data_IF_798445716170
#
_entry.id   IF_798445716170
#
_cell.length_a   1.000
_cell.length_b   1.000
_cell.length_c   1.000
_cell.angle_alpha   90.00
_cell.angle_beta   90.00
_cell.angle_gamma   90.00
#
_symmetry.space_group_name_H-M   'P 1'
#
loop_
_entity.id
_entity.type
_entity.pdbx_description
1 polymer ?
#
# COMPACT_ATOMS: atom_id res chain seq x y z
N UNK A 1 2.03 -17.22 12.38
CA UNK A 1 2.74 -16.49 13.10
C UNK A 1 2.37 -16.19 14.12
N UNK A 2 2.95 -16.27 15.72
CA UNK A 2 2.61 -16.39 16.88
C UNK A 2 3.20 -15.02 17.43
N UNK A 3 2.09 -14.53 18.30
CA UNK A 3 2.58 -13.18 18.87
C UNK A 3 2.45 -12.30 18.30
N UNK A 4 2.96 -10.76 19.07
CA UNK A 4 2.49 -9.69 18.42
C UNK A 4 3.93 -9.38 17.64
N UNK A 5 4.05 -8.50 16.52
CA UNK A 5 5.30 -8.36 15.58
C UNK A 5 6.45 -7.08 16.28
N UNK A 6 5.72 -6.95 17.61
CA UNK A 6 6.51 -5.95 18.29
C UNK A 6 7.97 -7.10 18.97
N UNK A 7 7.08 -8.01 19.61
CA UNK A 7 8.07 -9.09 20.32
C UNK A 7 8.98 -9.67 19.01
N UNK A 8 8.94 -9.59 18.02
CA UNK A 8 9.78 -9.98 17.41
C UNK A 8 10.84 -9.39 16.36
N UNK A 9 10.39 -7.70 16.64
CA UNK A 9 11.18 -6.65 16.19
C UNK A 9 12.52 -6.61 16.38
N UNK A 10 13.79 -6.83 15.53
CA UNK A 10 15.34 -6.55 15.71
C UNK A 10 15.20 -5.32 16.02
N UNK A 11 16.53 -4.91 16.77
CA UNK A 11 17.04 -3.26 16.26
C UNK A 11 17.13 -2.80 14.80
N UNK A 12 15.91 -1.74 13.86
CA UNK A 12 16.44 -1.40 12.71
C UNK A 12 17.69 -0.69 12.36
N UNK A 13 17.94 -1.15 11.53
CA UNK A 13 19.80 -0.68 10.86
C UNK A 13 19.68 0.97 10.26
N UNK A 14 20.03 1.60 11.14
CA UNK A 14 20.39 3.18 10.70
C UNK A 14 20.79 3.34 9.37
N UNK A 15 20.27 3.78 8.29
CA UNK A 15 20.30 3.97 7.14
C UNK A 15 20.24 3.05 5.80
N UNK A 16 19.51 2.10 6.43
CA UNK A 16 19.26 0.54 5.24
C UNK A 16 17.43 1.60 4.88
N UNK A 17 17.54 0.37 3.87
CA UNK A 17 16.09 0.46 3.45
C UNK A 17 16.63 1.58 2.12
N UNK A 18 15.26 2.64 1.38
CA UNK A 18 15.34 3.03 0.20
C UNK A 18 14.88 4.29 0.20
N UNK A 19 15.60 5.42 0.19
CA UNK A 19 15.26 6.35 -0.21
C UNK A 19 16.44 7.30 -1.43
N UNK A 20 15.70 8.25 -1.78
CA UNK A 20 16.27 9.25 -3.21
C UNK A 20 16.20 10.38 -2.76
N UNK A 21 17.40 11.54 -3.07
CA UNK A 21 17.53 12.83 -3.22
C UNK A 21 16.95 13.46 -4.39
N UNK A 22 16.23 13.82 -3.62
CA UNK A 22 15.08 15.12 -5.03
C UNK A 22 13.59 14.32 -4.78
N UNK A 23 13.54 13.16 -4.35
CA UNK A 23 12.52 12.58 -4.51
C UNK A 23 11.63 11.93 -2.57
N UNK A 24 10.35 12.18 -3.00
CA UNK A 24 9.61 11.84 -1.71
C UNK A 24 9.68 9.83 -2.28
N UNK A 25 9.75 8.66 -1.54
CA UNK A 25 9.89 7.57 -1.12
C UNK A 25 8.60 7.30 -0.69
N UNK A 26 7.80 5.88 -1.39
CA UNK A 26 6.84 5.65 -0.14
C UNK A 26 6.34 3.99 -0.75
N UNK A 27 5.67 3.07 -0.05
CA UNK A 27 4.83 1.84 -0.35
C UNK A 27 6.20 0.67 -1.02
N UNK A 28 6.85 0.57 -0.06
CA UNK A 28 8.06 -0.85 -0.87
C UNK A 28 7.64 -2.05 -0.52
N UNK A 29 7.54 -2.61 -1.16
CA UNK A 29 7.24 -4.39 -1.14
C UNK A 29 8.55 -4.98 -2.16
N UNK A 30 8.87 -6.09 -1.37
CA UNK A 30 10.32 -6.95 -1.58
C UNK A 30 10.21 -8.05 -1.95
N UNK A 31 11.03 -8.51 -3.40
CA UNK A 31 11.02 -9.75 -3.53
C UNK A 31 12.65 -10.44 -3.72
N UNK A 32 12.87 -11.24 -3.51
CA UNK A 32 14.14 -11.76 -4.29
C UNK A 32 14.19 -12.75 -5.42
N UNK A 33 14.91 -11.58 -6.67
CA UNK A 33 15.05 -12.03 -8.23
C UNK A 33 15.43 -13.16 -8.49
N UNK A 34 15.86 -13.43 -9.58
CA UNK A 34 16.46 -14.77 -10.15
C UNK A 34 18.10 -14.33 -10.21
N UNK A 35 18.82 -13.40 -10.11
CA UNK A 35 19.67 -12.74 -9.72
C UNK A 35 20.73 -12.96 -7.90
N UNK A 36 19.19 -13.79 -7.89
CA UNK A 36 19.77 -13.67 -6.33
C UNK A 36 19.76 -12.08 -5.37
N UNK A 37 19.28 -11.25 -5.71
CA UNK A 37 19.48 -10.21 -4.79
C UNK A 37 17.72 -9.95 -4.69
N UNK A 38 17.91 -8.83 -3.89
CA UNK A 38 16.44 -8.51 -3.54
C UNK A 38 16.07 -6.68 -4.02
N UNK A 39 14.93 -7.17 -5.03
CA UNK A 39 13.97 -6.19 -5.62
C UNK A 39 13.21 -5.61 -4.80
N UNK A 40 13.05 -4.03 -4.70
CA UNK A 40 12.06 -3.12 -4.34
C UNK A 40 11.08 -2.74 -4.72
N UNK A 41 10.22 -2.81 -5.56
CA UNK A 41 9.24 -2.06 -6.03
C UNK A 41 8.60 -1.19 -4.86
N UNK A 42 8.77 0.35 -5.33
CA UNK A 42 8.49 1.22 -4.70
C UNK A 42 7.23 2.72 -5.35
N UNK A 43 7.04 3.30 -4.70
CA UNK A 43 6.43 4.78 -5.39
C UNK A 43 7.55 5.65 -5.00
N UNK A 44 7.68 6.51 -6.10
CA UNK A 44 8.44 8.05 -6.06
C UNK A 44 7.78 9.10 -6.52
N UNK A 45 7.77 10.27 -5.99
CA UNK A 45 7.34 11.45 -6.74
C UNK A 45 8.49 12.83 -6.54
N UNK A 46 8.36 13.47 -7.86
CA UNK A 46 9.61 15.05 -7.31
C UNK A 46 9.53 15.58 -5.99
N UNK A 47 10.34 15.82 -4.84
CA UNK A 47 10.18 17.27 -3.71
C UNK A 47 9.47 18.12 -4.12
N UNK A 48 9.26 18.74 -5.95
CA UNK A 48 9.27 19.64 -6.13
C UNK A 48 7.42 20.17 -6.29
N UNK A 49 6.61 18.65 -6.00
CA UNK A 49 5.73 18.72 -5.53
C UNK A 49 5.47 18.31 -3.93
N UNK A 50 4.33 18.69 -3.27
CA UNK A 50 4.27 18.77 -1.73
C UNK A 50 4.65 16.91 -1.60
N UNK A 51 4.64 16.30 -0.50
CA UNK A 51 4.43 15.03 -0.13
C UNK A 51 3.54 14.35 -0.53
N UNK A 52 1.96 15.09 0.46
CA UNK A 52 0.83 15.18 0.21
C UNK A 52 -0.03 16.83 -0.36
N UNK A 53 -0.53 16.54 -1.77
CA UNK A 53 -1.09 15.79 -2.27
C UNK A 53 0.02 15.20 -4.00
N UNK A 54 1.21 15.45 -3.74
CA UNK A 54 1.60 15.41 -4.94
C UNK A 54 1.83 13.85 -5.46
N UNK A 55 1.75 12.76 -4.67
CA UNK A 55 1.81 11.16 -4.92
C UNK A 55 0.41 10.65 -6.02
N UNK A 56 -0.58 11.70 -5.95
CA UNK A 56 -1.95 11.43 -6.58
C UNK A 56 -2.14 11.82 -8.41
N UNK A 57 -0.87 12.98 -8.38
CA UNK A 57 -0.87 13.77 -9.80
C UNK A 57 0.54 13.25 -10.38
N UNK A 58 1.83 12.67 -9.52
CA UNK A 58 2.92 12.84 -10.46
C UNK A 58 3.59 11.63 -9.49
N UNK A 59 3.33 10.71 -9.27
CA UNK A 59 3.68 9.67 -7.97
C UNK A 59 4.08 8.31 -9.24
N UNK A 60 4.83 7.80 -9.51
CA UNK A 60 5.57 6.32 -10.54
C UNK A 60 6.33 5.50 -9.74
N UNK A 61 5.70 4.19 -9.93
CA UNK A 61 6.36 2.84 -9.70
C UNK A 61 7.94 3.11 -10.35
N UNK A 62 9.06 2.55 -8.83
CA UNK A 62 10.53 2.19 -9.71
C UNK A 62 10.65 0.86 -8.81
N UNK A 63 11.92 0.40 -9.72
CA UNK A 63 12.69 -0.91 -9.06
C UNK A 63 13.64 -0.15 -8.59
N UNK A 64 14.32 -0.84 -7.11
CA UNK A 64 15.32 -0.35 -6.58
C UNK A 64 16.06 -1.99 -6.25
N UNK A 65 17.42 -2.42 -5.92
CA UNK A 65 18.06 -3.38 -5.61
C UNK A 65 19.37 -3.06 -4.52
N UNK A 66 19.29 -4.61 -3.68
CA UNK A 66 20.26 -4.30 -2.77
C UNK A 66 20.92 -6.15 -2.89
N UNK A 67 22.09 -6.05 -1.99
CA UNK A 67 22.37 -8.02 -2.16
C UNK A 67 21.83 -8.13 -0.79
N UNK A 68 21.53 -7.51 0.66
CA UNK A 68 20.56 -8.31 1.23
C UNK A 68 19.80 -7.74 1.90
N UNK A 69 18.56 -7.68 2.62
CA UNK A 69 17.58 -7.25 2.46
C UNK A 69 17.41 -6.02 3.52
N UNK A 70 18.24 -6.20 4.44
CA UNK A 70 18.71 -5.19 5.37
C UNK A 70 19.26 -3.72 4.73
N UNK A 71 20.05 -4.07 3.94
CA UNK A 71 20.92 -3.08 3.54
C UNK A 71 19.88 -2.03 2.54
N UNK A 72 21.20 -1.42 2.33
CA UNK A 72 20.45 0.20 1.48
C UNK A 72 20.66 0.11 -0.11
N UNK A 73 19.21 0.35 -0.10
CA UNK A 73 18.45 -0.02 -1.88
C UNK A 73 18.94 0.81 -2.96
N UNK A 74 19.37 0.31 -4.51
CA UNK A 74 20.06 1.47 -4.57
C UNK A 74 18.71 1.48 -6.37
N UNK A 75 18.62 2.48 -6.30
CA UNK A 75 17.44 2.82 -7.46
C UNK A 75 18.47 2.12 -9.03
N UNK A 76 17.51 1.52 -9.80
CA UNK A 76 17.56 0.71 -11.02
C UNK A 76 16.91 1.43 -12.28
N UNK A 77 15.82 1.74 -12.08
CA UNK A 77 14.49 2.04 -12.84
C UNK A 77 13.18 2.58 -12.86
N UNK A 78 12.52 2.96 -13.56
CA UNK A 78 11.29 3.49 -13.64
C UNK A 78 10.55 2.32 -14.36
N UNK A 79 10.08 1.60 -13.58
CA UNK A 79 8.51 0.19 -13.71
C UNK A 79 7.11 0.41 -14.87
N UNK A 80 6.95 1.61 -14.20
CA UNK A 80 5.28 1.68 -14.61
C UNK A 80 5.57 3.25 -14.39
N UNK A 81 5.80 4.28 -15.88
CA UNK A 81 5.68 5.07 -16.31
C UNK A 81 4.72 5.72 -16.58
N UNK A 82 4.47 7.36 -16.48
CA UNK A 82 3.04 7.90 -17.32
C UNK A 82 3.14 7.14 -18.60
N UNK A 83 2.03 6.84 -18.99
CA UNK A 83 1.45 6.67 -20.50
C UNK A 83 0.47 7.18 -21.01
N UNK A 84 0.13 8.41 -20.75
CA UNK A 84 -1.08 9.31 -20.89
C UNK A 84 -2.73 9.25 -20.34
N UNK A 85 -3.41 10.11 -20.50
CA UNK A 85 -4.54 10.62 -19.61
C UNK A 85 -5.81 9.44 -20.39
N UNK A 86 -5.49 9.01 -21.71
CA UNK A 86 -6.36 7.94 -22.15
C UNK A 86 -6.39 6.56 -21.55
N UNK A 87 -5.40 6.64 -20.37
CA UNK A 87 -5.27 4.99 -19.60
C UNK A 87 -5.64 5.25 -18.16
N UNK A 88 -6.31 4.52 -17.97
CA UNK A 88 -7.04 4.57 -16.34
C UNK A 88 -5.70 4.72 -15.04
N UNK A 89 -4.70 4.14 -15.75
CA UNK A 89 -3.35 4.87 -14.68
C UNK A 89 -2.67 5.67 -15.51
N UNK A 90 -2.69 5.97 -16.35
CA UNK A 90 -2.15 6.85 -17.32
C UNK A 90 -1.47 8.08 -16.84
N UNK A 91 -1.49 8.63 -15.79
CA UNK A 91 -1.04 9.62 -15.24
C UNK A 91 0.17 9.51 -14.02
N UNK A 92 -0.64 8.72 -13.12
CA UNK A 92 0.52 8.13 -11.74
C UNK A 92 -0.06 6.77 -11.76
N UNK A 93 1.39 6.30 -11.17
CA UNK A 93 1.12 4.53 -10.81
C UNK A 93 1.68 4.64 -9.36
N UNK A 94 0.99 3.88 -8.27
CA UNK A 94 1.52 3.90 -6.54
C UNK A 94 0.99 2.76 -6.09
N UNK A 95 1.42 2.61 -4.89
CA UNK A 95 1.39 1.07 -4.23
C UNK A 95 1.58 0.35 -4.95
N UNK A 96 2.86 -0.21 -5.11
CA UNK A 96 3.48 -1.46 -5.66
C UNK A 96 3.17 -2.61 -4.62
N UNK A 97 2.87 -3.44 -5.14
CA UNK A 97 2.82 -4.96 -4.18
C UNK A 97 3.26 -6.36 -5.01
N UNK A 98 4.62 -6.15 -5.03
CA UNK A 98 5.67 -7.35 -5.85
C UNK A 98 4.99 -9.10 -5.33
N UNK A 99 4.97 -10.13 -5.75
CA UNK A 99 4.80 -11.32 -6.01
C UNK A 99 4.88 -11.99 -7.00
N UNK A 100 5.14 -13.53 -6.79
CA UNK A 100 5.37 -14.34 -7.19
C UNK A 100 4.53 -15.17 -7.69
N UNK A 101 3.83 -15.30 -8.61
CA UNK A 101 2.38 -16.64 -9.04
C UNK A 101 3.23 -17.61 -9.79
N UNK A 102 3.43 -19.04 -9.51
CA UNK A 102 3.86 -19.43 -10.30
C UNK A 102 5.21 -19.23 -10.63
N UNK A 103 5.20 -19.29 -12.32
CA UNK A 103 6.77 -19.08 -13.09
C UNK A 103 6.80 -17.25 -12.67
N UNK A 104 5.67 -16.74 -12.50
CA UNK A 104 5.18 -15.08 -13.49
C UNK A 104 5.83 -14.25 -12.02
N UNK A 105 6.20 -13.40 -12.11
CA UNK A 105 6.45 -12.12 -11.19
C UNK A 105 5.60 -11.35 -11.65
N UNK A 106 4.15 -10.90 -10.73
CA UNK A 106 2.94 -10.22 -10.81
C UNK A 106 3.26 -8.72 -9.93
N UNK A 107 2.95 -7.60 -10.22
CA UNK A 107 3.05 -6.49 -9.86
C UNK A 107 1.44 -6.25 -9.72
N UNK A 108 0.86 -6.16 -8.53
CA UNK A 108 -0.38 -5.18 -8.19
C UNK A 108 0.18 -4.04 -7.57
N UNK A 109 -0.89 -2.89 -8.77
CA UNK A 109 -0.58 -1.51 -8.32
C UNK A 109 -2.02 -0.65 -8.18
N UNK A 110 -1.79 0.76 -7.86
CA UNK A 110 -2.62 1.41 -8.13
C UNK A 110 -2.18 2.95 -9.10
N UNK A 111 -3.53 2.58 -9.99
CA UNK A 111 -3.61 3.46 -10.63
C UNK A 111 -4.39 4.70 -11.19
N UNK A 112 -3.69 5.66 -11.17
CA UNK A 112 -4.38 7.32 -11.55
C UNK A 112 -4.49 8.10 -12.95
N UNK A 113 -5.70 8.68 -13.44
CA UNK A 113 -5.89 9.39 -14.18
C UNK A 113 -6.56 10.79 -14.22
N UNK A 114 -6.20 11.61 -15.03
CA UNK A 114 -6.88 13.31 -15.43
C UNK A 114 -6.98 13.55 -16.57
N UNK A 115 -7.48 13.84 -16.67
CA UNK A 115 -7.65 15.08 -18.43
C UNK A 115 -6.63 16.31 -18.40
N UNK A 116 -6.29 17.23 -17.48
CA UNK A 116 -5.72 17.93 -17.59
C UNK A 116 -4.46 17.89 -17.52
N UNK A 117 -3.51 18.72 -18.63
CA UNK A 117 -2.95 19.14 -18.38
C UNK A 117 -1.36 19.23 -16.92
N UNK A 118 -0.53 18.49 -17.37
CA UNK A 118 0.72 18.69 -15.93
C UNK A 118 0.38 19.40 -14.73
N UNK A 119 0.30 19.27 -12.94
CA UNK A 119 0.28 20.40 -12.48
C UNK A 119 0.85 21.30 -12.67
N UNK A 120 0.16 22.43 -11.97
CA UNK A 120 1.12 23.89 -12.01
C UNK A 120 1.51 23.90 -10.23
N UNK A 121 2.31 24.42 -9.91
CA UNK A 121 2.58 24.99 -8.61
C UNK A 121 2.09 26.47 -8.41
N UNK A 122 1.85 26.30 -6.71
CA UNK A 122 1.68 25.74 -5.83
C UNK A 122 0.62 24.37 -5.99
N UNK A 123 0.99 23.08 -5.73
CA UNK A 123 -0.10 21.93 -5.27
C UNK A 123 -1.06 22.35 -4.84
N UNK A 124 -2.46 22.03 -4.53
CA UNK A 124 -3.02 22.02 -3.28
C UNK A 124 -4.16 20.51 -3.53
N UNK A 125 -4.78 20.40 -2.40
CA UNK A 125 -5.95 19.36 -2.30
C UNK A 125 -6.91 19.80 -2.80
N UNK A 126 -6.96 21.09 -3.02
CA UNK A 126 -8.26 21.34 -3.94
C UNK A 126 -8.19 21.53 -5.79
N UNK A 127 -6.78 21.19 -5.86
CA UNK A 127 -6.70 21.47 -7.90
C UNK A 127 -7.56 19.84 -8.19
N UNK A 128 -8.49 20.52 -9.21
CA UNK A 128 -8.64 19.53 -10.05
C UNK A 128 -8.33 17.96 -10.37
N UNK A 129 -7.13 18.38 -10.87
CA UNK A 129 -6.20 17.26 -11.23
C UNK A 129 -5.86 15.92 -10.27
N UNK A 130 -5.90 16.51 -8.54
CA UNK A 130 -5.89 15.83 -7.69
C UNK A 130 -7.16 15.10 -7.19
N UNK A 131 -8.30 16.09 -7.33
CA UNK A 131 -9.38 15.66 -6.77
C UNK A 131 -9.85 14.04 -8.05
N UNK A 132 -10.11 14.60 -9.03
CA UNK A 132 -10.27 13.74 -10.31
C UNK A 132 -9.44 12.78 -10.43
N UNK A 133 -7.69 12.61 -9.91
CA UNK A 133 -7.01 11.18 -9.37
C UNK A 133 -7.81 10.56 -8.91
N UNK A 134 -7.66 11.44 -7.56
CA UNK A 134 -8.48 10.30 -6.14
C UNK A 134 -9.55 9.82 -6.45
N UNK A 135 -10.68 10.03 -7.23
CA UNK A 135 -11.58 9.21 -7.50
C UNK A 135 -11.12 8.58 -8.44
N UNK A 136 -10.70 8.63 -9.89
CA UNK A 136 -9.87 7.58 -10.66
C UNK A 136 -8.82 6.40 -10.05
N UNK A 137 -8.74 6.41 -9.01
CA UNK A 137 -7.77 5.56 -8.01
C UNK A 137 -8.39 4.25 -8.57
N UNK A 138 -7.99 2.94 -8.92
CA UNK A 138 -8.83 1.45 -9.75
C UNK A 138 -7.30 0.75 -9.55
N UNK A 139 -6.92 -0.78 -9.17
CA UNK A 139 -6.20 -1.58 -9.19
C UNK A 139 -5.73 -2.23 -10.62
N UNK A 140 -4.89 -2.25 -10.87
CA UNK A 140 -4.45 -3.62 -11.48
C UNK A 140 -3.16 -4.23 -11.88
N UNK A 141 -2.90 -4.80 -12.98
CA UNK A 141 -1.36 -5.14 -12.50
C UNK A 141 -0.37 -5.11 -13.37
N UNK A 142 0.74 -5.62 -13.29
CA UNK A 142 1.70 -5.72 -14.42
C UNK A 142 2.38 -7.13 -14.50
N UNK A 143 2.60 -7.46 -15.71
CA UNK A 143 3.17 -8.58 -15.35
C UNK A 143 4.55 -8.95 -15.98
N UNK A 144 5.53 -10.13 -15.54
CA UNK A 144 6.50 -10.08 -16.26
C UNK A 144 7.17 -11.83 -15.79
N UNK A 145 7.87 -11.77 -17.16
CA UNK A 145 8.82 -13.68 -16.66
C UNK A 145 10.32 -13.67 -15.76
N UNK A 146 10.60 -11.75 -15.94
CA UNK A 146 11.83 -11.34 -15.12
C UNK A 146 11.41 -10.08 -14.16
N UNK A 147 12.35 -10.31 -12.99
CA UNK A 147 12.32 -9.15 -11.98
C UNK A 147 12.71 -7.93 -12.96
N UNK A 148 13.25 -7.84 -13.76
CA UNK A 148 13.73 -7.03 -14.62
C UNK A 148 12.61 -6.11 -15.82
N UNK A 149 11.71 -7.41 -15.78
CA UNK A 149 10.64 -7.02 -16.96
C UNK A 149 11.22 -7.51 -18.12
N UNK A 150 10.37 -7.59 -19.40
CA UNK A 150 9.57 -6.11 -19.62
C UNK A 150 8.11 -6.39 -18.63
N UNK A 151 7.19 -5.19 -18.39
CA UNK A 151 6.43 -5.19 -18.10
C UNK A 151 5.07 -5.05 -18.42
N UNK A 152 4.52 -6.26 -18.71
CA UNK A 152 3.46 -6.22 -19.41
C UNK A 152 1.95 -5.23 -18.57
N UNK A 153 1.42 -4.04 -18.90
CA UNK A 153 0.05 -3.65 -18.41
C UNK A 153 -0.93 -3.67 -19.26
N UNK A 154 -2.06 -3.66 -18.56
CA UNK A 154 -3.42 -3.63 -19.14
C UNK A 154 -4.25 -2.22 -19.45
N UNK A 155 -4.85 -2.44 -20.37
CA UNK A 155 -5.61 -1.09 -20.73
C UNK A 155 -7.01 -1.12 -20.11
N UNK A 156 -7.26 -1.76 -19.13
CA UNK A 156 -8.30 -2.17 -18.14
C UNK A 156 -8.06 -2.19 -16.83
N UNK A 157 -8.54 -1.44 -15.79
CA UNK A 157 -7.88 -2.01 -14.34
C UNK A 157 -8.33 -3.57 -14.15
N UNK A 158 -7.79 -4.22 -13.16
CA UNK A 158 -7.94 -5.60 -12.60
C UNK A 158 -9.16 -5.57 -11.75
N UNK A 159 -9.67 -4.46 -11.06
CA UNK A 159 -10.61 -4.45 -10.03
C UNK A 159 -10.90 -2.52 -10.19
N UNK A 160 -12.46 -2.67 -10.60
CA UNK A 160 -12.67 -1.20 -10.64
C UNK A 160 -14.03 -1.32 -9.87
N UNK A 161 -14.64 0.33 -9.01
CA UNK A 161 -15.30 0.32 -8.40
C UNK A 161 -16.59 0.11 -8.84
N UNK A 162 -18.01 -0.34 -7.52
CA UNK A 162 -19.20 -0.50 -8.00
C UNK A 162 -20.13 0.65 -7.37
N UNK A 163 -21.17 1.32 -8.51
CA UNK A 163 -21.47 2.32 -8.53
C UNK A 163 -22.51 2.06 -7.54
N UNK A 164 -23.46 1.07 -7.03
CA UNK A 164 -24.21 0.94 -5.95
C UNK A 164 -23.66 0.69 -5.15
N UNK A 165 -22.59 0.41 -4.97
CA UNK A 165 -21.65 -0.62 -3.69
C UNK A 165 -21.49 0.41 -2.56
N UNK A 166 -20.97 -0.27 -1.63
CA UNK A 166 -20.01 0.95 -0.35
C UNK A 166 -18.31 1.29 -1.17
N UNK A 167 -18.13 0.69 -2.04
CA UNK A 167 -16.72 0.71 -2.92
C UNK A 167 -16.47 1.79 -4.31
N UNK A 168 -17.64 2.59 -4.28
CA UNK A 168 -17.97 3.33 -5.24
C UNK A 168 -17.08 4.68 -5.86
N UNK A 169 -16.16 4.67 -4.98
CA UNK A 169 -15.85 6.10 -4.73
C UNK A 169 -14.26 5.85 -5.70
N UNK A 170 -13.54 5.19 -4.54
CA UNK A 170 -12.24 4.68 -5.00
C UNK A 170 -11.81 3.20 -4.39
N UNK A 171 -10.82 2.63 -5.47
CA UNK A 171 -10.06 1.29 -5.10
C UNK A 171 -9.01 0.89 -5.19
N UNK A 172 -8.08 0.69 -4.09
CA UNK A 172 -6.78 1.16 -3.95
C UNK A 172 -5.95 0.46 -3.12
N UNK A 173 -4.51 0.10 -2.64
CA UNK A 173 -3.93 -0.51 -1.91
C UNK A 173 -4.10 -1.96 -1.72
N UNK A 174 -4.19 -2.84 -3.32
CA UNK A 174 -4.27 -3.82 -2.77
C UNK A 174 -3.38 -5.21 -2.93
N UNK A 175 -3.61 -6.20 -2.22
CA UNK A 175 -2.35 -6.78 -1.87
C UNK A 175 -2.25 -8.28 -1.70
N UNK A 176 -2.06 -9.42 -2.76
CA UNK A 176 -2.62 -10.79 -3.11
C UNK A 176 -1.71 -11.84 -2.01
N UNK A 177 -3.21 -12.77 -1.91
CA UNK A 177 -2.60 -14.01 -1.35
C UNK A 177 -2.93 -15.14 -1.94
N UNK A 178 -2.07 -15.75 -2.77
CA UNK A 178 -2.74 -17.60 -2.79
C UNK A 178 -2.90 -18.57 -2.16
N UNK A 179 -4.24 -18.81 -2.38
CA UNK A 179 -5.53 -19.47 -1.78
C UNK A 179 -4.30 -21.16 -1.36
N UNK A 180 -4.86 -22.03 -0.68
CA UNK A 180 -4.41 -23.19 -0.78
C UNK A 180 -4.59 -24.00 -1.42
N UNK A 181 -6.02 -23.83 -2.55
CA UNK A 181 -6.91 -24.18 -3.34
C UNK A 181 -6.19 -23.46 -5.12
N UNK A 182 -4.95 -22.92 -4.83
CA UNK A 182 -4.60 -22.09 -5.94
C UNK A 182 -5.42 -20.81 -6.45
N UNK A 183 -6.56 -20.59 -6.17
CA UNK A 183 -6.93 -19.49 -6.05
C UNK A 183 -6.03 -17.67 -5.72
N UNK A 184 -6.86 -16.44 -6.16
CA UNK A 184 -5.94 -15.44 -5.44
C UNK A 184 -7.14 -15.02 -4.66
N UNK A 185 -6.82 -14.93 -2.85
CA UNK A 185 -7.33 -13.44 -2.48
C UNK A 185 -6.88 -12.37 -2.95
N UNK A 186 -7.65 -11.13 -3.12
CA UNK A 186 -6.91 -9.88 -2.93
C UNK A 186 -7.84 -9.16 -2.00
N UNK A 187 -7.21 -8.77 -1.17
CA UNK A 187 -7.68 -7.30 0.12
C UNK A 187 -7.57 -6.08 -0.66
N UNK A 188 -8.41 -4.88 -0.19
CA UNK A 188 -8.02 -4.24 -1.25
C UNK A 188 -8.74 -2.82 -0.06
N UNK A 189 -8.36 -1.15 -0.30
CA UNK A 189 -8.84 -0.86 0.51
C UNK A 189 -10.21 -0.15 -0.76
N UNK A 190 -11.22 0.77 0.04
CA UNK A 190 -12.29 1.56 -0.85
C UNK A 190 -12.98 2.42 -0.28
N UNK A 191 -13.41 3.15 -0.57
CA UNK A 191 -13.79 4.57 -0.28
C UNK A 191 -15.35 4.63 -0.38
N UNK A 192 -16.13 5.01 0.33
CA UNK A 192 -17.66 5.45 -0.83
C UNK A 192 -17.98 7.16 -0.87
N UNK A 193 -18.86 6.96 -1.62
CA UNK A 193 -19.64 8.69 -1.60
C UNK A 193 -20.61 8.57 -0.23
N UNK A 194 -20.19 9.79 0.01
CA UNK A 194 -21.44 9.96 1.01
C UNK A 194 -22.84 10.11 0.20
N UNK A 195 -23.95 9.09 0.80
CA UNK A 195 -25.37 9.31 0.23
C UNK A 195 -26.15 10.79 0.73
N UNK A 196 -26.54 11.01 -0.18
CA UNK A 196 -27.48 12.60 -0.29
C UNK A 196 -28.98 12.02 0.90
N UNK A 197 -29.09 13.13 1.66
CA UNK A 197 -29.13 14.74 2.08
C UNK A 197 -28.13 14.44 2.62
N UNK A 198 -26.85 15.53 2.16
CA UNK A 198 -25.50 15.61 2.80
C UNK A 198 -25.83 16.92 4.05
N UNK A 199 -26.02 16.83 5.42
CA UNK A 199 -26.40 17.49 6.18
C UNK A 199 -24.76 18.14 6.58
N UNK A 200 -24.64 19.12 4.97
CA UNK A 200 -23.22 19.87 5.07
C UNK A 200 -23.27 21.51 5.71
N UNK A 201 -22.96 21.88 6.82
CA UNK A 201 -22.86 23.21 7.21
C UNK A 201 -22.42 24.07 6.12
N UNK A 202 -23.08 25.21 5.86
CA UNK A 202 -23.23 26.48 4.60
C UNK A 202 -21.74 26.70 4.28
N UNK A 203 -21.03 26.74 5.31
CA UNK A 203 -19.36 26.95 5.08
C UNK A 203 -18.58 25.58 4.77
N UNK A 204 -19.14 24.72 4.94
CA UNK A 204 -18.58 23.37 4.47
C UNK A 204 -17.74 23.57 3.08
N UNK A 205 -16.22 23.62 3.17
CA UNK A 205 -15.55 23.69 1.84
C UNK A 205 -15.17 22.47 1.47
N UNK A 206 -15.43 21.44 1.16
CA UNK A 206 -15.08 20.29 0.57
C UNK A 206 -15.50 20.19 -0.13
N UNK A 207 -15.48 19.30 -1.75
CA UNK A 207 -16.00 19.25 -3.07
C UNK A 207 -16.05 18.09 -3.36
N UNK A 208 -15.65 17.26 -2.26
CA UNK A 208 -16.09 15.91 -2.49
C UNK A 208 -16.35 15.13 -0.71
N UNK A 209 -17.35 14.26 -0.78
CA UNK A 209 -17.94 14.00 0.39
C UNK A 209 -17.82 12.42 0.39
N UNK A 210 -16.56 12.17 1.19
CA UNK A 210 -16.32 10.69 1.44
C UNK A 210 -16.31 10.18 2.33
N UNK A 211 -16.45 8.79 2.58
CA UNK A 211 -16.77 7.98 3.64
C UNK A 211 -15.32 7.71 4.47
N UNK A 212 -15.47 6.86 5.71
CA UNK A 212 -14.39 6.57 6.40
C UNK A 212 -13.64 5.34 4.97
N UNK A 213 -12.46 5.23 4.96
CA UNK A 213 -11.47 4.03 4.70
C UNK A 213 -12.05 2.51 5.30
N UNK A 214 -12.38 1.52 4.09
CA UNK A 214 -12.62 0.23 4.31
C UNK A 214 -11.44 -0.51 3.45
N UNK A 215 -11.52 -1.88 4.41
CA UNK A 215 -11.06 -2.94 3.62
C UNK A 215 -12.23 -4.14 2.77
N UNK A 216 -12.31 -4.38 2.02
CA UNK A 216 -12.50 -5.38 0.89
C UNK A 216 -11.67 -6.65 0.34
N UNK A 217 -12.52 -7.46 -0.04
CA UNK A 217 -11.69 -8.57 -0.39
C UNK A 217 -12.67 -9.07 -1.51
N UNK A 218 -11.99 -10.08 -2.38
CA UNK A 218 -12.46 -10.82 -3.90
C UNK A 218 -11.55 -11.71 -3.54
N UNK A 219 -12.21 -13.28 -4.35
CA UNK A 219 -11.14 -14.40 -4.64
C UNK A 219 -11.40 -14.29 -6.04
N UNK A 220 -10.64 -14.94 -6.91
CA UNK A 220 -10.66 -14.63 -8.04
C UNK A 220 -9.57 -16.29 -8.49
N UNK A 221 -10.64 -17.54 -9.29
CA UNK A 221 -9.64 -18.10 -10.10
C UNK A 221 -7.70 -18.25 -10.01
N UNK A 222 -7.62 -17.09 -10.84
CA UNK A 222 -6.26 -16.58 -11.64
C UNK A 222 -5.75 -15.28 -11.13
N UNK A 223 -4.81 -14.81 -10.64
CA UNK A 223 -4.30 -13.48 -11.01
C UNK A 223 -4.68 -12.37 -12.25
N UNK A 224 -5.00 -13.05 -13.02
CA UNK A 224 -5.60 -12.24 -14.08
C UNK A 224 -6.84 -12.33 -14.44
N UNK A 225 -7.57 -12.92 -13.76
CA UNK A 225 -8.85 -13.37 -14.00
C UNK A 225 -10.07 -12.63 -13.66
N UNK A 226 -11.34 -12.78 -13.59
CA UNK A 226 -12.37 -11.89 -13.47
C UNK A 226 -12.72 -11.51 -11.94
N UNK A 227 -12.25 -10.35 -11.44
CA UNK A 227 -12.63 -9.72 -10.33
C UNK A 227 -13.85 -9.26 -9.84
N UNK A 228 -15.16 -9.21 -10.76
CA UNK A 228 -16.18 -8.39 -10.86
C UNK A 228 -16.79 -9.39 -9.83
N UNK A 229 -16.88 -10.97 -10.30
CA UNK A 229 -17.39 -11.91 -9.06
C UNK A 229 -17.16 -12.01 -7.98
N UNK A 230 -17.60 -12.54 -7.23
CA UNK A 230 -17.02 -12.71 -6.04
C UNK A 230 -17.01 -12.07 -4.53
N UNK A 231 -17.01 -10.40 -4.87
CA UNK A 231 -16.66 -9.64 -3.82
C UNK A 231 -17.71 -9.53 -2.85
N UNK A 232 -17.02 -9.21 -1.38
CA UNK A 232 -17.49 -9.28 -0.47
C UNK A 232 -18.94 -8.24 -0.81
N UNK A 233 -20.01 -8.69 -0.43
CA UNK A 233 -21.11 -7.43 -0.21
C UNK A 233 -21.10 -6.26 0.50
N UNK A 234 -19.70 -6.80 2.09
CA UNK A 234 -19.97 -5.45 2.76
C UNK A 234 -18.39 -5.48 2.81
N UNK A 235 -17.92 -4.30 3.74
CA UNK A 235 -16.69 -3.91 4.02
C UNK A 235 -16.33 -5.71 5.15
N UNK A 236 -14.79 -5.95 5.00
CA UNK A 236 -14.34 -6.96 5.69
C UNK A 236 -13.97 -7.02 7.16
N UNK A 237 -13.80 -5.53 7.27
CA UNK A 237 -13.84 -4.87 9.19
C UNK A 237 -14.63 -3.90 8.19
N UNK A 238 -15.70 -2.75 9.74
CA UNK A 238 -16.21 -2.23 9.87
C UNK A 238 -15.77 -0.42 10.79
N UNK A 239 -14.58 -0.74 10.57
CA UNK A 239 -13.71 0.57 11.11
C UNK A 239 -12.33 1.17 10.11
N UNK A 240 -12.20 2.33 10.34
CA UNK A 240 -10.93 3.10 9.69
C UNK A 240 -9.71 2.33 9.40
N UNK A 241 -9.59 1.79 8.55
CA UNK A 241 -8.50 1.17 8.35
C UNK A 241 -7.46 1.02 6.75
N UNK A 242 -6.41 1.10 6.88
CA UNK A 242 -6.00 1.04 5.18
C UNK A 242 -4.21 0.30 5.50
N UNK A 243 -4.03 -0.04 4.42
CA UNK A 243 -2.62 -0.71 4.05
C UNK A 243 -2.64 -2.25 4.75
N UNK A 244 -3.35 -2.95 4.04
CA UNK A 244 -3.47 -4.41 4.29
C UNK A 244 -1.94 -4.93 3.47
N UNK A 245 -1.55 -6.01 4.50
CA UNK A 245 -0.98 -6.82 4.07
C UNK A 245 -1.37 -8.26 4.40
N UNK A 246 -0.96 -9.45 3.78
CA UNK A 246 -1.90 -10.48 3.97
C UNK A 246 -1.11 -11.94 3.29
N UNK A 247 -0.97 -13.07 4.23
CA UNK A 247 -0.38 -14.43 3.92
C UNK A 247 -1.59 -15.25 4.84
N UNK A 248 -1.20 -16.26 4.16
CA UNK A 248 -1.37 -17.74 4.73
C UNK A 248 -0.77 -18.58 5.22
N UNK A 249 -0.77 -18.95 6.55
CA UNK A 249 -0.04 -19.91 6.76
C UNK A 249 -1.04 -21.30 7.54
N UNK A 250 -0.53 -22.18 8.54
CA UNK A 250 -1.09 -23.09 9.18
C UNK A 250 -2.25 -22.75 9.98
N UNK A 251 -2.16 -21.37 10.73
CA UNK A 251 -3.44 -20.76 11.22
C UNK A 251 -4.75 -20.51 9.92
N UNK A 252 -4.37 -20.15 8.58
CA UNK A 252 -5.10 -20.00 7.97
C UNK A 252 -4.63 -18.73 7.21
N UNK A 253 -5.45 -17.94 7.09
CA UNK A 253 -5.22 -16.29 6.04
C UNK A 253 -4.85 -15.39 7.54
N UNK A 254 -3.86 -14.75 7.67
CA UNK A 254 -3.25 -13.73 8.64
C UNK A 254 -3.38 -12.18 7.45
N UNK A 255 -3.90 -11.47 8.53
CA UNK A 255 -3.78 -9.78 7.61
C UNK A 255 -3.31 -8.94 8.53
N UNK A 256 -2.33 -8.11 8.50
CA UNK A 256 -1.58 -6.96 9.32
C UNK A 256 -2.52 -5.95 8.39
N UNK A 257 -2.45 -4.60 9.08
CA UNK A 257 -3.04 -3.47 8.68
C UNK A 257 -3.28 -2.35 9.67
N UNK A 258 -3.24 -0.74 8.87
CA UNK A 258 -2.96 0.51 9.96
C UNK A 258 -4.41 0.52 10.70
N UNK A 259 -4.95 1.25 11.64
CA UNK A 259 -5.41 1.41 12.49
C UNK A 259 -5.32 2.79 12.38
N UNK A 260 -6.36 3.89 11.50
CA UNK A 260 -6.30 4.95 11.18
C UNK A 260 -6.72 5.90 12.15
N UNK A 261 -7.35 5.88 13.28
CA UNK A 261 -7.23 6.49 14.28
C UNK A 261 -7.32 6.45 15.70
N UNK A 262 -6.27 4.93 15.59
CA UNK A 262 -6.35 4.33 17.16
C UNK A 262 -7.34 3.73 17.95
N UNK A 263 -8.40 3.70 17.31
CA UNK A 263 -9.91 3.38 18.33
C UNK A 263 -9.83 2.17 18.32
N UNK A 264 -9.41 1.40 17.47
CA UNK A 264 -9.03 -0.10 17.35
C UNK A 264 -7.89 -0.71 18.36
N UNK A 265 -6.50 -0.50 18.00
CA UNK A 265 -5.64 -1.11 18.79
C UNK A 265 -5.09 -0.44 20.21
N UNK A 266 -5.52 1.08 20.53
CA UNK A 266 -5.27 2.27 21.01
C UNK A 266 -4.39 2.85 20.82
N UNK A 267 -3.20 2.97 19.63
CA UNK A 267 -2.32 3.36 19.15
C UNK A 267 -2.56 4.51 17.74
N UNK A 268 -2.80 5.75 17.87
CA UNK A 268 -2.97 6.66 16.53
C UNK A 268 -1.78 5.79 15.36
N UNK A 269 -2.29 5.32 14.24
CA UNK A 269 -1.81 4.87 13.11
C UNK A 269 -0.70 3.54 13.49
N UNK A 270 -1.23 2.37 14.24
CA UNK A 270 -0.51 1.60 15.03
C UNK A 270 -1.59 0.31 14.16
N UNK A 271 -0.29 -0.22 14.31
CA UNK A 271 -0.55 -1.75 13.44
C UNK A 271 -1.37 -2.96 14.37
N UNK A 272 -2.80 -3.07 13.57
CA UNK A 272 -3.49 -4.42 14.04
C UNK A 272 -3.39 -5.91 13.32
N UNK A 273 -3.82 -6.62 13.42
CA UNK A 273 -3.86 -8.25 13.29
C UNK A 273 -5.00 -9.13 12.92
N UNK A 274 -5.24 -9.37 12.26
CA UNK A 274 -6.49 -10.28 12.02
C UNK A 274 -6.19 -11.60 11.22
N UNK A 275 -6.86 -12.85 11.75
CA UNK A 275 -7.38 -13.91 11.62
C UNK A 275 -8.54 -14.02 10.62
N UNK A 276 -8.19 -15.33 9.30
CA UNK A 276 -9.41 -15.55 8.59
C UNK A 276 -9.53 -17.10 8.43
N UNK A 277 -10.44 -18.27 8.18
CA UNK A 277 -10.13 -19.20 7.55
C UNK A 277 -10.62 -19.32 6.19
N UNK A 278 -11.51 -18.53 5.98
CA UNK A 278 -11.60 -17.91 4.28
C UNK A 278 -11.15 -17.09 3.34
N UNK A 279 -10.11 -15.77 4.08
CA UNK A 279 -10.04 -14.95 3.44
C UNK A 279 -11.23 -13.52 3.60
N UNK A 280 -12.42 -13.82 3.72
CA UNK A 280 -13.82 -13.47 3.71
C UNK A 280 -14.06 -12.99 4.91
N UNK A 281 -14.15 -13.49 6.14
CA UNK A 281 -14.43 -13.39 7.18
C UNK A 281 -13.18 -13.10 8.00
N UNK A 282 -12.94 -12.17 8.36
CA UNK A 282 -11.93 -11.70 9.45
C UNK A 282 -12.26 -10.83 11.21
N UNK A 283 -11.46 -12.32 11.82
CA UNK A 283 -11.38 -12.02 12.92
C UNK A 283 -10.45 -10.71 13.69
N UNK A 284 -10.48 -9.80 14.21
CA UNK A 284 -9.45 -8.84 14.63
C UNK A 284 -9.23 -8.78 16.23
N UNK A 285 -8.52 -9.14 17.14
CA UNK A 285 -8.21 -8.78 18.54
C UNK A 285 -8.35 -7.61 18.71
N UNK A 286 -9.70 -6.52 19.44
CA UNK A 286 -9.56 -5.22 19.65
C UNK A 286 -8.51 -5.21 20.59
N UNK A 287 -8.13 -3.42 20.94
CA UNK A 287 -6.93 -3.71 22.15
C UNK A 287 -5.67 -4.22 21.95
N UNK A 288 -5.26 -4.99 20.80
CA UNK A 288 -4.31 -5.70 21.02
C UNK A 288 -3.61 -4.82 19.65
N UNK A 289 -2.46 -3.72 20.15
CA UNK A 289 -1.78 -3.47 19.39
C UNK A 289 -0.55 -4.52 18.78
N UNK A 290 -0.27 -4.46 17.20
CA UNK A 290 0.37 -5.82 16.97
C UNK A 290 1.64 -5.25 16.35
N UNK A 291 1.95 -3.68 15.90
CA UNK A 291 2.66 -3.22 16.21
C UNK A 291 2.88 -1.70 15.88
N UNK A 292 3.68 -1.36 16.42
CA UNK A 292 3.99 0.59 17.15
C UNK A 292 4.82 1.41 15.98
N UNK A 293 4.24 2.08 16.53
CA UNK A 293 5.40 3.70 15.66
C UNK A 293 6.57 4.32 15.96
N UNK A 294 6.80 3.27 17.55
CA UNK A 294 7.71 2.99 18.26
C UNK A 294 8.75 2.89 17.80
N UNK A 295 10.33 2.92 16.94
CA UNK A 295 11.33 1.78 16.34
C UNK A 295 12.08 1.57 17.45
N UNK A 296 12.72 0.71 17.60
CA UNK A 296 14.25 0.59 18.10
C UNK A 296 15.50 0.76 16.81
N UNK A 297 16.18 1.33 16.89
CA UNK A 297 17.41 1.32 15.98
C UNK A 297 18.92 0.72 16.38
N UNK A 298 19.53 0.23 16.12
CA UNK A 298 20.70 -0.56 15.78
C UNK A 298 21.88 0.99 16.70
N UNK A 299 21.31 2.03 16.94
CA UNK A 299 22.58 2.79 17.49
C UNK A 299 21.88 2.87 18.80
N UNK A 300 21.10 2.09 19.39
CA UNK A 300 20.49 1.68 20.95
C UNK A 300 19.03 2.89 20.91
N UNK A 301 18.75 3.81 20.06
CA UNK A 301 17.90 5.01 20.20
C UNK A 301 16.64 4.49 19.86
N UNK A 302 15.36 4.58 20.73
CA UNK A 302 14.27 5.00 19.78
C UNK A 302 13.63 5.86 19.61
N UNK A 303 13.28 5.67 18.43
CA UNK A 303 12.28 6.53 17.68
C UNK A 303 10.89 6.55 17.40
N UNK A 304 10.30 7.45 17.68
CA UNK A 304 8.49 7.34 17.36
C UNK A 304 8.65 7.89 15.73
N UNK A 305 8.33 7.32 15.03
CA UNK A 305 8.41 7.50 13.38
C UNK A 305 6.89 8.44 13.19
N UNK A 306 7.23 9.21 11.88
CA UNK A 306 5.89 9.62 11.28
C UNK A 306 4.81 8.99 10.60
N UNK A 307 5.32 7.74 9.85
CA UNK A 307 4.01 6.76 9.66
C UNK A 307 4.99 5.44 9.36
N UNK A 308 3.97 4.70 10.20
CA UNK A 308 4.59 2.95 9.53
C UNK A 308 3.47 2.39 8.48
N UNK A 309 3.74 2.79 7.03
CA UNK A 309 2.64 2.60 6.26
C UNK A 309 2.49 1.28 5.57
N UNK A 310 1.93 0.68 5.01
CA UNK A 310 2.10 -0.05 3.69
C UNK A 310 3.30 -1.36 4.30
N UNK A 311 2.73 -1.71 5.34
CA UNK A 311 3.63 -3.19 5.84
C UNK A 311 3.46 -3.64 4.83
N UNK A 312 4.94 -4.56 4.91
CA UNK A 312 5.44 -5.64 4.15
C UNK A 312 5.71 -7.12 4.69
N UNK A 313 5.42 -7.92 5.17
CA UNK A 313 7.01 -9.02 5.75
C UNK A 313 7.47 -9.70 4.03
N UNK A 314 8.21 -9.98 4.57
CA UNK A 314 9.23 -11.09 3.64
C UNK A 314 9.37 -12.42 4.17
N UNK A 315 9.25 -13.12 3.35
CA UNK A 315 9.19 -14.48 3.96
C UNK A 315 10.28 -15.50 3.04
N UNK A 316 11.42 -15.76 4.00
CA UNK A 316 12.22 -16.54 3.55
C UNK A 316 11.62 -18.44 4.30
N UNK A 317 12.03 -19.28 3.32
CA UNK A 317 11.98 -20.32 3.67
C UNK A 317 10.64 -20.95 4.76
N UNK A 318 9.36 -19.93 4.08
CA UNK A 318 8.44 -20.28 4.80
C UNK A 318 8.23 -19.47 6.44
N UNK A 319 9.20 -18.41 6.96
CA UNK A 319 9.40 -17.97 7.93
C UNK A 319 9.86 -16.38 7.75
N UNK A 320 8.56 -15.63 8.17
CA UNK A 320 8.93 -13.55 8.19
C UNK A 320 10.42 -13.60 8.62
N UNK A 321 11.02 -12.84 7.96
CA UNK A 321 12.68 -12.47 8.11
C UNK A 321 12.43 -10.76 8.12
N UNK A 322 11.90 -10.14 7.53
CA UNK A 322 11.93 -8.82 7.49
C UNK A 322 10.98 -8.19 7.12
N UNK A 323 10.15 -6.82 8.17
CA UNK A 323 9.58 -5.97 7.90
C UNK A 323 10.26 -4.79 7.19
N UNK A 324 9.08 -4.49 5.82
CA UNK A 324 9.38 -2.74 5.51
C UNK A 324 8.19 -2.15 5.94
N UNK A 325 8.33 -0.59 5.97
CA UNK A 325 7.53 -0.12 6.13
C UNK A 325 7.79 1.38 5.21
N UNK A 326 7.00 1.76 5.06
CA UNK A 326 7.01 3.62 4.22
C UNK A 326 7.24 4.26 5.30
N UNK A 327 8.01 5.09 5.35
CA UNK A 327 7.94 6.17 6.69
C UNK A 327 8.63 7.39 6.30
N UNK A 328 8.10 8.60 7.46
CA UNK A 328 8.98 9.92 6.89
C UNK A 328 9.08 10.63 8.51
N UNK A 329 9.90 11.62 8.43
CA UNK A 329 10.17 11.83 9.63
C UNK A 329 9.74 13.54 9.91
N UNK A 330 8.36 13.07 9.75
CA UNK A 330 7.31 14.01 10.12
C UNK A 330 6.48 13.90 11.30
N UNK A 331 6.16 14.93 12.20
CA UNK A 331 5.90 15.07 13.86
C UNK A 331 4.39 15.29 13.53
N UNK A 332 3.88 15.63 12.49
CA UNK A 332 2.10 16.20 12.14
C UNK A 332 1.24 15.22 12.75
N UNK A 333 1.46 14.15 13.32
CA UNK A 333 0.75 13.34 13.83
C UNK A 333 0.28 12.00 12.45
N UNK A 334 0.39 12.77 11.50
CA UNK A 334 0.02 12.01 10.00
C UNK A 334 1.60 12.00 9.40
N UNK A 335 2.52 12.48 9.56
CA UNK A 335 4.11 11.87 9.40
C UNK A 335 3.60 13.34 7.47
N UNK A 336 2.98 14.10 7.57
CA UNK A 336 2.91 14.19 6.02
C UNK A 336 3.06 16.22 5.49
N UNK A 337 2.39 16.65 6.63
CA UNK A 337 2.86 18.31 6.75
C UNK A 337 4.13 19.05 6.49
N UNK A 338 4.67 18.07 7.51
CA UNK A 338 6.24 19.02 8.07
C UNK A 338 7.39 17.94 7.54
N UNK A 339 7.16 16.85 7.05
CA UNK A 339 7.97 15.92 6.11
C UNK A 339 9.03 16.87 5.52
N UNK A 340 10.15 16.28 5.57
CA UNK A 340 11.41 16.92 4.34
C UNK A 340 12.30 15.77 4.47
N UNK A 341 12.14 14.47 4.88
CA UNK A 341 12.46 12.96 4.16
C UNK A 341 10.90 11.92 4.42
N UNK A 342 11.27 11.24 3.26
CA UNK A 342 10.30 9.92 3.15
C UNK A 342 11.75 8.91 2.83
N UNK A 343 11.34 7.16 3.14
CA UNK A 343 11.87 5.88 2.89
C UNK A 343 11.33 4.77 3.19
N UNK A 344 11.18 4.01 2.29
CA UNK A 344 10.83 2.39 3.32
C UNK A 344 11.85 1.95 3.80
N UNK A 345 11.68 1.83 5.09
CA UNK A 345 12.58 1.38 6.11
C UNK A 345 12.44 -0.15 6.17
N UNK A 346 13.23 -1.41 6.79
CA UNK A 346 13.24 -2.16 6.86
C UNK A 346 13.36 -2.54 8.24
N UNK A 347 13.35 -3.60 8.91
CA UNK A 347 13.34 -3.97 10.03
C UNK A 347 13.58 -5.62 10.32
N UNK A 348 14.41 -6.08 10.63
CA UNK A 348 14.88 -7.49 10.75
C UNK A 348 13.84 -7.96 12.02
N UNK A 349 13.39 -9.54 11.46
CA UNK A 349 12.43 -10.24 12.87
C UNK A 349 13.25 -11.79 12.97
N UNK A 350 12.73 -11.85 14.72
CA UNK A 350 13.46 -13.16 14.48
C UNK A 350 11.76 -14.07 15.23
N UNK A 351 11.38 -14.98 14.30
CA UNK A 351 10.65 -16.03 14.45
C UNK A 351 11.12 -17.11 14.79
#
# INVERSE_FOLDING_TARGET
MKGKLTEHMLPAPVGAGFAMDGYWVWDGSVIKGEDGRYHMFASRWPKKFPMHPGWLVASEVVRASCDTPDGTYQFEEVVLPARGPQYWDGRATHNPQITKIGDKYVLYYTGMTHPFNEPELPLTGLDPRVLISRSNKRTGIAISDSVFGPWQRFDKPLIDTRPEKYDNFLISNAVPCQCPDGRILVVYKSLEYMKQPFDCPPDYKRTVHIGPQKLSAVIADRFDGDYSENRCDAPIINHSVEDPFIWHDEDGFNMIAKDMNGQFCGELMGGIHGLSSDGLHWDFEKDNLFYSRKILWNDGITREMGNLDRPFILFEDGKPTYAFFATSNGTDGMGFENATRTWNMVVPLDF
#
